data_IF_591317707966
#
_entry.id   IF_591317707966
#
_cell.length_a   1.000
_cell.length_b   1.000
_cell.length_c   1.000
_cell.angle_alpha   90.00
_cell.angle_beta   90.00
_cell.angle_gamma   90.00
#
_symmetry.space_group_name_H-M   'P 1'
#
loop_
_entity.id
_entity.type
_entity.pdbx_description
1 polymer ?
#
# COMPACT_ATOMS: atom_id res chain seq x y z
N UNK A 1 1.69 -4.82 -10.87
CA UNK A 1 1.22 -4.34 -9.45
C UNK A 1 1.68 -3.01 -8.87
N UNK A 2 2.85 -2.86 -8.80
CA UNK A 2 3.69 -1.63 -8.55
C UNK A 2 3.13 -0.68 -9.44
N UNK A 3 3.35 -0.78 -10.39
CA UNK A 3 2.57 0.74 -11.79
C UNK A 3 1.29 0.85 -11.05
N UNK A 4 0.23 -0.16 -10.94
CA UNK A 4 -0.82 -0.40 -10.68
C UNK A 4 -0.94 0.68 -9.45
N UNK A 5 -0.30 0.73 -8.10
CA UNK A 5 -0.28 0.85 -7.01
C UNK A 5 0.37 2.83 -6.98
N UNK A 6 1.17 3.09 -8.37
CA UNK A 6 1.71 4.23 -8.46
C UNK A 6 0.45 4.88 -9.07
N UNK A 7 -0.29 4.49 -9.59
CA UNK A 7 -1.33 4.98 -10.60
C UNK A 7 -2.25 5.63 -9.82
N UNK A 8 -3.00 4.44 -8.54
CA UNK A 8 -3.82 4.94 -7.52
C UNK A 8 -2.90 6.29 -6.35
N UNK A 9 -1.97 6.25 -6.36
CA UNK A 9 -1.00 7.15 -5.69
C UNK A 9 -0.94 8.52 -5.78
N UNK A 10 -0.91 8.44 -7.32
CA UNK A 10 -0.92 9.75 -8.69
C UNK A 10 -2.38 10.27 -8.97
N UNK A 11 -3.38 9.35 -8.69
CA UNK A 11 -4.93 9.63 -8.63
C UNK A 11 -4.97 10.51 -7.51
N UNK A 12 -4.66 10.36 -6.25
CA UNK A 12 -5.09 11.17 -5.12
C UNK A 12 -3.70 11.91 -4.76
N UNK A 13 -2.82 11.72 -5.56
CA UNK A 13 -1.49 13.04 -5.57
C UNK A 13 -2.04 14.48 -6.10
N UNK A 14 -1.43 15.55 -5.07
CA UNK A 14 -1.76 16.70 -5.44
C UNK A 14 -0.09 17.82 -5.38
N UNK A 15 0.88 16.99 -4.31
CA UNK A 15 1.72 17.60 -4.44
C UNK A 15 2.45 16.37 -3.96
N UNK A 16 3.60 15.53 -4.84
CA UNK A 16 4.04 14.39 -4.49
C UNK A 16 5.19 14.31 -3.64
N UNK A 17 6.18 15.68 -4.11
CA UNK A 17 6.80 16.29 -3.66
C UNK A 17 6.85 16.29 -1.45
N UNK A 18 5.27 16.70 -1.33
CA UNK A 18 5.77 16.75 -0.32
C UNK A 18 4.60 15.66 0.52
N UNK A 19 4.73 14.31 -0.56
CA UNK A 19 3.66 13.90 0.39
C UNK A 19 4.26 12.07 0.39
N UNK A 20 3.59 11.80 1.44
CA UNK A 20 4.01 10.44 2.07
C UNK A 20 3.40 9.11 1.69
N UNK A 21 3.87 8.09 0.35
CA UNK A 21 2.98 7.12 0.17
C UNK A 21 2.85 5.93 1.29
N UNK A 22 1.95 5.56 1.52
CA UNK A 22 1.83 3.90 2.91
C UNK A 22 1.85 3.05 1.47
N UNK A 23 2.22 1.82 1.20
CA UNK A 23 1.38 0.63 0.57
C UNK A 23 1.06 -0.41 1.90
N UNK A 24 -0.20 -0.24 1.70
CA UNK A 24 -0.55 -0.96 3.19
C UNK A 24 -1.23 -3.13 2.55
N UNK A 25 -0.92 -3.70 3.08
CA UNK A 25 -1.48 -5.10 2.71
C UNK A 25 -2.56 -5.77 4.12
N UNK A 26 -2.61 -6.31 3.89
CA UNK A 26 -3.30 -7.85 4.46
C UNK A 26 -2.08 -8.38 5.28
N UNK A 27 -1.76 -9.28 4.26
CA UNK A 27 -0.12 -10.12 4.78
C UNK A 27 -0.89 -11.39 5.33
N UNK A 28 0.26 -12.09 4.92
CA UNK A 28 0.39 -13.38 5.71
C UNK A 28 0.45 -13.45 7.23
N UNK A 29 0.61 -14.90 7.64
CA UNK A 29 0.04 -14.73 9.15
C UNK A 29 1.71 -15.60 9.96
N UNK A 30 2.15 -15.93 8.99
CA UNK A 30 3.74 -16.74 9.59
C UNK A 30 4.74 -15.37 9.04
N UNK A 31 5.49 -15.23 10.57
CA UNK A 31 6.71 -14.16 10.03
C UNK A 31 7.47 -14.26 8.96
N UNK A 32 7.50 -15.72 8.64
CA UNK A 32 8.60 -15.72 7.44
C UNK A 32 8.07 -15.56 6.26
N UNK A 33 6.57 -15.58 5.92
CA UNK A 33 6.07 -15.79 4.62
C UNK A 33 5.84 -14.22 4.73
N UNK A 34 5.46 -13.37 6.12
CA UNK A 34 5.14 -11.90 5.88
C UNK A 34 6.42 -10.69 5.08
N UNK A 35 7.80 -11.42 5.77
CA UNK A 35 9.00 -10.92 5.64
C UNK A 35 8.91 -11.19 4.04
N UNK A 36 8.94 -12.46 3.34
CA UNK A 36 9.12 -12.53 1.98
C UNK A 36 7.65 -11.44 1.71
N UNK A 37 6.89 -11.29 1.65
CA UNK A 37 5.97 -10.64 1.18
C UNK A 37 6.21 -8.89 1.47
N UNK A 38 7.04 -8.62 2.47
CA UNK A 38 7.46 -7.28 2.82
C UNK A 38 8.35 -7.35 1.77
N UNK A 39 9.20 -7.84 1.48
CA UNK A 39 10.37 -7.93 0.76
C UNK A 39 9.82 -7.38 -0.57
N UNK A 40 8.90 -8.05 -1.38
CA UNK A 40 8.30 -7.61 -2.49
C UNK A 40 7.42 -6.13 -2.32
N UNK A 41 7.33 -6.18 -1.43
CA UNK A 41 6.52 -4.74 -1.46
C UNK A 41 7.32 -3.64 -1.45
N UNK A 42 8.27 -3.90 -0.57
CA UNK A 42 9.82 -2.86 -0.84
C UNK A 42 10.18 -2.61 -2.27
N UNK A 43 10.35 -3.87 -3.16
CA UNK A 43 10.52 -3.18 -4.81
C UNK A 43 9.09 -2.04 -5.13
N UNK A 44 7.75 -3.04 -4.97
CA UNK A 44 6.96 -1.71 -5.18
C UNK A 44 6.69 -0.36 -4.73
N UNK A 45 7.71 -0.47 -3.17
CA UNK A 45 7.90 0.92 -2.83
C UNK A 45 9.08 1.99 -3.48
N UNK A 46 10.03 1.29 -3.55
CA UNK A 46 11.55 1.90 -4.90
C UNK A 46 10.50 2.44 -6.06
N UNK A 47 10.00 1.42 -6.79
CA UNK A 47 9.41 1.89 -8.27
C UNK A 47 8.45 3.22 -7.83
N UNK A 48 7.41 3.06 -6.51
CA UNK A 48 6.54 4.10 -6.43
C UNK A 48 7.60 5.17 -6.54
N UNK A 49 8.66 5.43 -5.78
CA UNK A 49 9.16 6.71 -5.50
C UNK A 49 9.74 7.22 -6.61
N UNK A 50 10.79 5.70 -7.59
CA UNK A 50 11.00 6.66 -8.20
C UNK A 50 10.20 7.09 -9.46
N UNK A 51 8.94 6.39 -9.86
CA UNK A 51 8.40 6.49 -11.13
C UNK A 51 7.21 8.29 -10.54
N UNK A 52 6.54 8.39 -8.93
CA UNK A 52 6.15 9.35 -8.69
C UNK A 52 6.45 10.53 -8.40
N UNK A 53 7.95 10.51 -8.04
CA UNK A 53 8.46 11.67 -7.14
C UNK A 53 8.19 11.78 -6.05
N UNK A 54 7.50 10.80 -5.19
CA UNK A 54 6.75 10.87 -3.80
C UNK A 54 8.04 11.41 -2.65
N UNK A 55 7.65 12.19 -1.95
CA UNK A 55 8.62 12.40 -1.03
C UNK A 55 9.42 11.33 0.23
N UNK A 56 8.03 10.09 0.62
CA UNK A 56 8.41 9.07 1.10
C UNK A 56 7.63 8.36 0.75
N UNK A 57 8.22 7.00 0.79
CA UNK A 57 7.11 5.89 0.40
C UNK A 57 7.50 4.75 1.64
N UNK A 58 6.24 4.07 1.99
CA UNK A 58 6.72 2.81 2.94
C UNK A 58 5.87 2.19 2.75
N UNK A 59 5.85 0.86 3.65
CA UNK A 59 4.77 -0.45 3.31
C UNK A 59 4.77 -1.19 4.78
N UNK A 60 3.81 -1.66 4.83
CA UNK A 60 3.79 -2.39 5.80
C UNK A 60 2.08 -3.61 5.61
N UNK A 61 2.39 -4.55 6.55
CA UNK A 61 1.27 -5.65 6.48
C UNK A 61 0.47 -5.84 7.87
N UNK A 62 -0.56 -5.62 7.65
CA UNK A 62 -1.77 -5.52 9.16
C UNK A 62 -1.57 -6.57 9.60
N UNK A 63 -1.09 -7.44 8.78
CA UNK A 63 -1.39 -9.22 9.31
C UNK A 63 -3.14 -9.79 9.97
N UNK A 64 -4.09 -9.39 9.31
CA UNK A 64 -5.72 -9.32 9.74
C UNK A 64 -5.93 -10.54 10.31
N UNK A 65 -5.17 -11.63 10.25
CA UNK A 65 -5.64 -13.23 10.76
C UNK A 65 -4.61 -13.15 11.83
N UNK A 66 -3.54 -12.15 12.71
CA UNK A 66 -3.22 -12.34 13.81
C UNK A 66 -3.93 -12.21 14.97
N UNK A 67 -3.67 -12.64 15.76
CA UNK A 67 -4.00 -12.35 17.40
C UNK A 67 -4.54 -10.87 17.41
N UNK A 68 -5.49 -9.96 17.95
CA UNK A 68 -5.81 -8.65 17.75
C UNK A 68 -4.92 -8.01 18.40
N UNK A 69 -4.14 -8.42 20.02
CA UNK A 69 -3.17 -7.85 20.13
C UNK A 69 -1.69 -7.68 19.60
N UNK A 70 -1.33 -8.36 18.20
CA UNK A 70 -0.23 -7.86 16.99
C UNK A 70 -0.84 -7.31 16.51
N UNK A 71 -2.19 -7.39 15.67
CA UNK A 71 -2.62 -7.04 14.29
C UNK A 71 -2.81 -5.24 14.98
N UNK A 72 -3.47 -5.40 16.25
CA UNK A 72 -3.36 -3.65 16.52
C UNK A 72 -1.82 -3.29 16.80
N UNK A 73 -0.48 -3.71 16.97
CA UNK A 73 0.35 -3.04 16.82
C UNK A 73 0.78 -2.92 15.44
N UNK A 74 0.92 -3.64 14.52
CA UNK A 74 1.08 -3.44 12.63
C UNK A 74 0.12 -1.95 12.17
N UNK A 75 -1.02 -2.26 13.26
CA UNK A 75 -2.14 -0.76 12.70
C UNK A 75 -1.46 0.42 13.21
N UNK A 76 -1.06 0.13 14.69
CA UNK A 76 -0.55 1.44 14.86
C UNK A 76 0.62 2.18 14.33
N UNK A 77 1.82 0.72 13.94
CA UNK A 77 3.04 1.22 12.90
C UNK A 77 2.90 2.37 11.69
N UNK A 78 1.44 1.73 10.81
CA UNK A 78 0.75 2.75 10.16
C UNK A 78 0.66 3.96 10.39
N UNK A 79 -0.07 4.02 11.33
CA UNK A 79 -0.78 5.19 11.69
C UNK A 79 0.16 6.39 12.39
N UNK A 80 1.59 5.51 12.61
CA UNK A 80 2.36 6.66 13.81
C UNK A 80 3.53 7.37 12.35
N UNK A 81 3.26 6.43 11.14
CA UNK A 81 3.88 6.88 9.68
C UNK A 81 3.29 7.74 9.64
N UNK A 82 1.65 8.29 8.90
CA UNK A 82 0.65 9.23 9.00
C UNK A 82 0.88 10.06 9.81
N UNK A 83 1.07 9.77 11.08
CA UNK A 83 0.82 11.40 11.73
C UNK A 83 2.62 11.92 11.77
N UNK A 84 3.90 11.28 11.75
CA UNK A 84 4.57 12.04 11.74
C UNK A 84 5.29 12.66 10.45
N UNK A 85 3.93 11.86 9.10
CA UNK A 85 4.30 12.51 8.40
C UNK A 85 3.52 14.04 8.26
N UNK A 86 2.28 14.08 8.96
CA UNK A 86 1.55 15.36 8.96
C UNK A 86 2.32 16.28 9.86
N UNK A 87 2.91 15.75 10.97
CA UNK A 87 3.92 16.46 12.18
C UNK A 87 4.69 17.51 11.44
N UNK A 88 4.86 16.89 10.17
CA UNK A 88 6.20 17.29 9.24
C UNK A 88 5.86 18.65 8.15
N UNK A 89 4.59 18.41 8.31
CA UNK A 89 3.53 19.57 6.81
C UNK A 89 3.41 18.43 5.69
N UNK A 90 3.41 17.03 5.81
CA UNK A 90 3.29 16.62 4.95
C UNK A 90 1.83 15.74 4.60
N UNK A 91 1.68 16.06 3.45
CA UNK A 91 0.06 14.72 3.18
C UNK A 91 0.37 13.47 3.48
N UNK A 92 -0.85 12.74 3.72
CA UNK A 92 -0.43 11.06 3.18
C UNK A 92 -1.55 10.40 2.46
N UNK A 93 -0.63 9.59 1.69
CA UNK A 93 -1.79 8.64 0.97
C UNK A 93 -1.75 7.33 1.06
N UNK A 94 -2.39 6.37 1.27
CA UNK A 94 -2.41 4.89 1.46
C UNK A 94 -3.20 4.13 0.13
N UNK A 95 -1.99 3.30 -0.51
CA UNK A 95 -2.34 2.42 -0.94
C UNK A 95 -2.27 1.18 -1.36
N UNK A 96 -2.90 0.20 -1.19
CA UNK A 96 -3.37 -1.10 -1.10
C UNK A 96 -2.87 -1.49 -2.03
N UNK A 97 -2.20 -2.87 -1.09
CA UNK A 97 -2.34 -4.12 -2.13
C UNK A 97 -2.71 -5.46 -1.93
N UNK A 98 -3.85 -5.03 -2.41
CA UNK A 98 -5.23 -5.59 -2.22
C UNK A 98 -5.67 -5.71 -3.87
N UNK A 99 -5.77 -6.74 -4.33
CA UNK A 99 -6.81 -7.46 -5.67
C UNK A 99 -8.25 -7.30 -5.84
N UNK A 100 -8.84 -7.00 -5.01
CA UNK A 100 -10.36 -6.91 -5.14
C UNK A 100 -10.54 -5.59 -3.98
N UNK A 101 -11.70 -4.78 -4.77
CA UNK A 101 -12.43 -4.12 -3.03
C UNK A 101 -13.05 -5.50 -2.61
N UNK A 102 -12.98 -5.63 -1.18
CA UNK A 102 -13.51 -6.80 -0.54
C UNK A 102 -13.29 -6.14 0.94
N UNK A 103 -13.86 -7.39 1.62
CA UNK A 103 -14.21 -7.10 3.17
C UNK A 103 -12.69 -6.77 3.63
N UNK A 104 -11.71 -7.12 3.12
CA UNK A 104 -10.65 -6.65 3.53
C UNK A 104 -9.94 -5.18 3.49
N UNK A 105 -10.50 -5.03 2.04
CA UNK A 105 -10.32 -3.58 2.04
C UNK A 105 -11.05 -2.60 2.56
N UNK A 106 -11.89 -2.86 2.90
CA UNK A 106 -12.85 -2.03 4.32
C UNK A 106 -12.05 -1.66 5.14
N UNK A 107 -11.61 -3.29 5.81
CA UNK A 107 -11.09 -2.71 6.60
C UNK A 107 -9.71 -2.41 7.16
N UNK A 108 -8.94 -2.29 6.28
CA UNK A 108 -7.52 -1.44 5.57
C UNK A 108 -7.95 0.42 5.73
N UNK A 109 -9.03 0.32 5.14
CA UNK A 109 -9.54 2.16 5.46
C UNK A 109 -10.06 2.29 7.09
N UNK A 110 -11.04 1.11 7.28
CA UNK A 110 -10.91 1.90 8.62
C UNK A 110 -9.72 2.00 9.67
N UNK A 111 -9.33 1.01 9.67
CA UNK A 111 -7.71 0.94 10.23
C UNK A 111 -6.91 2.48 10.22
N UNK A 112 -6.78 2.73 9.11
CA UNK A 112 -6.45 4.39 9.11
C UNK A 112 -7.30 5.51 9.07
N UNK A 113 -8.51 5.01 9.32
CA UNK A 113 -10.04 6.45 9.36
C UNK A 113 -9.50 6.99 10.73
N UNK A 114 -9.70 8.57 10.42
CA UNK A 114 -9.05 9.60 11.55
C UNK A 114 -8.05 10.33 11.18
N UNK A 115 -6.89 9.79 10.58
CA UNK A 115 -5.75 9.87 10.52
C UNK A 115 -5.65 11.31 9.49
N UNK A 116 -7.06 11.54 8.79
CA UNK A 116 -6.77 12.24 7.57
C UNK A 116 -5.66 11.56 6.89
N UNK A 117 -5.41 10.56 5.91
CA UNK A 117 -4.99 10.15 5.00
C UNK A 117 -6.01 9.98 3.56
N UNK A 118 -5.36 10.36 2.69
CA UNK A 118 -6.21 9.79 1.72
C UNK A 118 -5.92 8.35 1.06
N UNK A 119 -7.45 8.05 0.60
CA UNK A 119 -6.86 6.01 0.95
C UNK A 119 -7.61 6.09 -0.59
N UNK A 120 -7.30 4.87 -1.01
CA UNK A 120 -7.61 4.44 -2.69
C UNK A 120 -8.47 3.37 -2.24
N UNK A 121 -10.13 3.71 -2.83
CA UNK A 121 -10.93 2.99 -2.74
C UNK A 121 -11.41 1.78 -3.37
N UNK A 122 -10.08 1.36 -4.46
CA UNK A 122 -10.47 0.39 -5.59
C UNK A 122 -9.16 -0.59 -5.61
N UNK A 123 -9.55 -1.70 -5.35
CA UNK A 123 -8.62 -3.25 -5.74
C UNK A 123 -7.71 -2.50 -6.76
N UNK A 124 -6.78 -3.61 -7.05
CA UNK A 124 -5.63 -3.62 -7.80
C UNK A 124 -6.54 -4.04 -9.44
N UNK A 125 -7.33 -5.26 -9.35
CA UNK A 125 -8.22 -5.07 -10.58
C UNK A 125 -8.98 -4.57 -10.99
N UNK A 126 -9.37 -3.65 -10.43
CA UNK A 126 -10.36 -2.40 -11.07
C UNK A 126 -9.54 -1.63 -11.84
N UNK A 127 -7.99 -1.23 -11.81
CA UNK A 127 -6.94 -0.92 -12.92
C UNK A 127 -7.66 -1.37 -13.95
N UNK A 128 -7.76 -0.35 -15.63
CA UNK A 128 -7.65 -0.88 -16.56
C UNK A 128 -6.11 -1.69 -17.11
N UNK A 129 -4.72 -1.31 -16.28
CA UNK A 129 -3.90 -2.01 -16.94
C UNK A 129 -3.78 -3.37 -15.89
N UNK A 130 -4.42 -3.80 -14.90
CA UNK A 130 -4.82 -4.85 -14.57
C UNK A 130 -4.16 -6.08 -16.04
N UNK A 131 -5.26 -6.04 -16.73
CA UNK A 131 -4.87 -6.83 -17.93
C UNK A 131 -3.57 -7.08 -18.29
N UNK A 132 -2.59 -5.82 -19.01
CA UNK A 132 -1.58 -6.00 -18.91
C UNK A 132 -0.49 -6.40 -18.38
N UNK A 133 -0.56 -6.25 -16.96
CA UNK A 133 0.12 -6.67 -16.04
C UNK A 133 0.01 -8.45 -16.01
N UNK A 134 -1.32 -8.95 -16.29
CA UNK A 134 -1.36 -10.50 -16.07
C UNK A 134 -0.70 -11.07 -17.84
N UNK A 135 -0.67 -10.05 -18.81
CA UNK A 135 0.06 -10.54 -19.87
C UNK A 135 1.23 -10.45 -19.86
N UNK A 136 1.86 -9.74 -19.20
CA UNK A 136 3.22 -9.24 -18.95
C UNK A 136 3.93 -10.48 -17.99
N UNK A 137 2.76 -10.80 -16.96
CA UNK A 137 3.19 -11.84 -15.97
C UNK A 137 3.44 -13.25 -17.00
N UNK A 138 2.66 -13.24 -17.42
CA UNK A 138 2.45 -14.92 -18.73
C UNK A 138 3.81 -14.69 -19.58
N UNK A 139 3.98 -13.83 -20.14
CA UNK A 139 4.76 -13.55 -21.06
C UNK A 139 6.25 -14.08 -20.14
N UNK A 140 6.49 -13.66 -19.29
CA UNK A 140 8.11 -13.76 -18.20
C UNK A 140 7.83 -15.18 -17.59
N UNK A 141 6.88 -16.10 -17.15
CA UNK A 141 6.71 -17.49 -17.04
C UNK A 141 6.51 -18.43 -18.14
N UNK A 142 6.90 -18.00 -19.15
CA UNK A 142 6.37 -18.87 -20.60
C UNK A 142 8.27 -19.30 -21.21
N UNK A 143 8.91 -18.14 -20.68
CA UNK A 143 10.34 -17.98 -21.32
C UNK A 143 11.28 -18.94 -19.98
#
# INVERSE_FOLDING_TARGET
>A
MGEIMLEHALELSSDPANELVVIMGHGPMTPKENEMDLTIMARHAEAIKAGGGFRDVKYWNVQDDLPQDKRVLNVARVRGWIEDARARGMEAIVVTNVLTQSGIMKRLQNDVDGTGAKFNDTGLMQNPRFSDWIEAAVEENLR
#
